data_IF_508409448643
#
_entry.id   IF_508409448643
#
_cell.length_a   1.000
_cell.length_b   1.000
_cell.length_c   1.000
_cell.angle_alpha   90.00
_cell.angle_beta   90.00
_cell.angle_gamma   90.00
#
_symmetry.space_group_name_H-M   'P 1'
#
loop_
_entity.id
_entity.type
_entity.pdbx_description
1 polymer ?
2 polymer ?
3 non-polymer ?
4 non-polymer ?
5 non-polymer ?
6 water ?
#
# COMPACT_ATOMS: atom_id res chain seq x y z
N UNK A 1 -3.31 7.57 10.27
CA UNK A 1 -4.31 6.59 9.83
C UNK A 1 -3.92 5.17 10.26
N UNK A 2 -2.60 4.94 10.39
CA UNK A 2 -2.06 3.63 10.80
C UNK A 2 -0.65 3.84 11.32
N UNK A 3 -0.17 2.88 12.11
CA UNK A 3 1.18 2.91 12.66
C UNK A 3 1.97 1.72 12.12
N UNK A 4 3.25 1.93 11.81
CA UNK A 4 4.05 1.01 11.01
C UNK A 4 5.15 0.36 11.85
N UNK A 5 4.97 -0.92 12.19
CA UNK A 5 5.90 -1.64 13.06
C UNK A 5 6.81 -2.55 12.23
N UNK A 6 8.10 -2.53 12.55
CA UNK A 6 9.13 -3.18 11.74
C UNK A 6 9.90 -4.18 12.60
N UNK A 7 10.19 -5.34 12.04
CA UNK A 7 10.95 -6.33 12.75
C UNK A 7 11.91 -7.01 11.78
N UNK A 8 12.92 -7.68 12.36
CA UNK A 8 14.01 -8.22 11.59
C UNK A 8 15.14 -7.23 11.44
N UNK A 9 16.30 -7.75 11.11
CA UNK A 9 17.40 -6.84 10.91
C UNK A 9 18.35 -6.87 12.08
N UNK A 10 19.59 -6.42 11.82
CA UNK A 10 20.67 -6.46 12.79
C UNK A 10 22.06 -6.30 12.21
N UNK A 11 22.96 -7.22 12.54
CA UNK A 11 24.30 -7.22 12.01
C UNK A 11 24.54 -8.51 11.25
N UNK A 12 25.14 -8.38 10.05
CA UNK A 12 25.36 -9.49 9.11
C UNK A 12 26.65 -9.26 8.36
N UNK A 13 27.35 -10.35 8.03
CA UNK A 13 28.52 -10.30 7.15
C UNK A 13 28.05 -10.30 5.71
N UNK A 14 28.87 -9.74 4.84
CA UNK A 14 28.51 -9.64 3.42
C UNK A 14 28.10 -10.99 2.85
N UNK A 15 27.32 -10.96 1.76
CA UNK A 15 26.83 -12.14 1.11
C UNK A 15 25.62 -12.76 1.76
N UNK A 16 25.29 -12.33 2.98
CA UNK A 16 24.18 -12.89 3.72
C UNK A 16 22.85 -12.25 3.37
N UNK A 17 21.84 -12.62 4.16
CA UNK A 17 20.44 -12.27 3.94
C UNK A 17 19.75 -11.86 5.23
N UNK A 18 19.05 -10.75 5.19
CA UNK A 18 18.03 -10.45 6.19
C UNK A 18 16.65 -10.44 5.53
N UNK A 19 15.60 -10.47 6.36
CA UNK A 19 14.24 -10.38 5.86
C UNK A 19 13.44 -9.50 6.81
N UNK A 20 13.24 -8.25 6.42
CA UNK A 20 12.57 -7.26 7.25
C UNK A 20 11.07 -7.39 7.08
N UNK A 21 10.34 -7.10 8.12
CA UNK A 21 8.90 -7.22 8.09
C UNK A 21 8.29 -5.94 8.63
N UNK A 22 7.09 -5.60 8.16
CA UNK A 22 6.43 -4.34 8.50
C UNK A 22 4.93 -4.56 8.59
N UNK A 23 4.33 -4.07 9.66
CA UNK A 23 2.97 -4.45 10.01
C UNK A 23 2.12 -3.22 10.24
N UNK A 24 0.80 -3.39 10.07
CA UNK A 24 -0.17 -2.31 10.17
C UNK A 24 -0.87 -2.44 11.51
N UNK A 25 -0.50 -1.56 12.45
CA UNK A 25 -1.10 -1.53 13.78
C UNK A 25 -2.04 -0.34 13.88
N UNK A 26 -3.27 -0.58 14.28
CA UNK A 26 -4.29 0.45 14.21
C UNK A 26 -4.65 0.79 12.79
N UNK A 27 -5.34 -0.11 12.10
CA UNK A 27 -5.73 0.09 10.72
C UNK A 27 -4.94 -0.81 9.79
N UNK A 28 -5.38 -0.82 8.52
CA UNK A 28 -4.68 -1.55 7.47
C UNK A 28 -4.31 -0.60 6.35
N UNK A 29 -3.40 -1.08 5.50
CA UNK A 29 -3.03 -0.39 4.28
C UNK A 29 -3.21 -1.28 3.07
N UNK A 30 -4.31 -2.04 3.01
CA UNK A 30 -4.51 -2.96 1.90
C UNK A 30 -4.47 -2.22 0.58
N UNK A 31 -5.25 -1.15 0.45
CA UNK A 31 -5.35 -0.46 -0.83
C UNK A 31 -4.26 0.58 -1.06
N UNK A 32 -3.21 0.61 -0.25
CA UNK A 32 -2.19 1.64 -0.41
C UNK A 32 -0.92 1.09 -1.06
N UNK A 33 -0.39 1.76 -2.06
CA UNK A 33 0.96 1.41 -2.51
C UNK A 33 1.90 1.49 -1.33
N UNK A 34 2.80 0.52 -1.23
CA UNK A 34 3.73 0.47 -0.12
C UNK A 34 5.12 0.50 -0.69
N UNK A 35 6.10 0.82 0.15
CA UNK A 35 7.47 0.79 -0.28
C UNK A 35 8.40 0.63 0.89
N UNK A 36 9.70 0.64 0.58
CA UNK A 36 10.77 0.68 1.58
C UNK A 36 11.76 1.80 1.23
N UNK A 37 12.09 2.65 2.20
CA UNK A 37 13.22 3.56 2.00
C UNK A 37 14.39 3.19 2.91
N UNK A 38 15.55 3.79 2.65
CA UNK A 38 16.69 3.61 3.52
C UNK A 38 17.48 4.91 3.61
N UNK A 39 18.09 5.12 4.78
CA UNK A 39 18.90 6.30 5.03
C UNK A 39 20.09 5.94 5.91
N UNK A 40 21.32 6.18 5.40
CA UNK A 40 22.43 6.11 6.34
C UNK A 40 22.79 7.52 6.80
N UNK A 41 23.35 7.70 8.00
CA UNK A 41 23.40 9.06 8.58
C UNK A 41 24.19 10.06 7.74
N UNK A 42 23.76 11.31 7.79
CA UNK A 42 24.32 12.34 6.96
C UNK A 42 23.77 12.33 5.55
N UNK A 43 23.48 11.16 5.01
CA UNK A 43 23.07 11.02 3.62
C UNK A 43 21.56 11.21 3.48
N UNK A 44 21.13 11.39 2.24
CA UNK A 44 19.73 11.55 1.93
C UNK A 44 18.99 10.22 1.95
N UNK A 45 17.68 10.31 1.72
CA UNK A 45 16.79 9.17 1.82
C UNK A 45 16.64 8.50 0.45
N UNK A 46 17.13 7.27 0.36
CA UNK A 46 17.12 6.49 -0.87
C UNK A 46 15.83 5.69 -1.04
N UNK A 47 15.41 5.56 -2.29
CA UNK A 47 14.39 4.59 -2.62
C UNK A 47 14.98 3.18 -2.63
N UNK A 48 14.18 2.19 -2.23
CA UNK A 48 14.60 0.80 -2.24
C UNK A 48 13.63 -0.05 -3.08
N UNK A 49 12.37 -0.12 -2.68
CA UNK A 49 11.41 -0.89 -3.45
C UNK A 49 10.01 -0.38 -3.16
N UNK A 50 9.11 -0.62 -4.09
CA UNK A 50 7.72 -0.22 -3.96
C UNK A 50 6.85 -1.35 -4.49
N UNK A 51 5.66 -1.49 -3.92
CA UNK A 51 4.84 -2.64 -4.26
C UNK A 51 3.43 -2.16 -4.47
N UNK A 52 2.83 -2.60 -5.57
CA UNK A 52 1.42 -2.51 -5.94
C UNK A 52 0.43 -2.71 -4.79
N UNK A 53 -0.66 -1.93 -4.75
CA UNK A 53 -1.81 -2.31 -3.91
C UNK A 53 -2.20 -3.78 -3.99
N UNK A 54 -2.29 -4.35 -5.20
CA UNK A 54 -2.64 -5.76 -5.31
C UNK A 54 -1.47 -6.69 -4.99
N UNK A 55 -0.24 -6.16 -4.90
CA UNK A 55 0.96 -6.95 -4.75
C UNK A 55 1.52 -7.49 -6.05
N UNK A 56 0.92 -7.16 -7.19
CA UNK A 56 1.33 -7.76 -8.43
C UNK A 56 2.41 -7.04 -9.18
N UNK A 57 2.68 -5.78 -8.85
CA UNK A 57 3.69 -5.01 -9.55
C UNK A 57 4.70 -4.48 -8.56
N UNK A 58 6.00 -4.71 -8.84
CA UNK A 58 7.10 -4.42 -7.92
C UNK A 58 8.25 -3.76 -8.67
N UNK A 59 8.78 -2.70 -8.10
CA UNK A 59 9.94 -2.00 -8.64
C UNK A 59 11.05 -1.99 -7.61
N UNK A 60 12.28 -1.87 -8.09
CA UNK A 60 13.45 -1.90 -7.23
C UNK A 60 14.44 -0.85 -7.70
N UNK A 61 15.19 -0.32 -6.74
CA UNK A 61 16.25 0.61 -7.04
C UNK A 61 17.31 -0.07 -7.88
N UNK A 62 18.09 0.73 -8.59
CA UNK A 62 19.10 0.10 -9.43
C UNK A 62 20.24 -0.48 -8.63
N UNK A 63 20.28 -0.25 -7.33
CA UNK A 63 21.35 -0.81 -6.52
C UNK A 63 20.97 -2.14 -5.89
N UNK A 64 19.69 -2.41 -5.72
CA UNK A 64 19.23 -3.63 -5.08
C UNK A 64 18.63 -4.62 -6.08
N UNK A 65 18.36 -4.17 -7.31
CA UNK A 65 17.78 -4.99 -8.36
C UNK A 65 18.47 -6.34 -8.43
N UNK A 66 17.70 -7.40 -8.31
CA UNK A 66 18.23 -8.73 -8.41
C UNK A 66 18.64 -9.36 -7.10
N UNK A 67 18.73 -8.59 -6.02
CA UNK A 67 19.09 -9.11 -4.70
C UNK A 67 17.92 -9.07 -3.74
N UNK A 68 17.15 -7.98 -3.81
CA UNK A 68 16.08 -7.67 -2.89
C UNK A 68 14.75 -8.02 -3.52
N UNK A 69 13.80 -8.47 -2.72
CA UNK A 69 12.45 -8.68 -3.20
C UNK A 69 11.45 -8.09 -2.18
N UNK A 70 10.38 -7.50 -2.70
CA UNK A 70 9.32 -6.93 -1.89
C UNK A 70 8.05 -7.75 -2.09
N UNK A 71 7.32 -7.96 -1.02
CA UNK A 71 6.07 -8.68 -1.15
C UNK A 71 5.16 -8.28 0.00
N UNK A 72 3.93 -8.79 -0.02
CA UNK A 72 2.91 -8.38 0.94
C UNK A 72 1.82 -9.44 1.00
N UNK A 73 1.02 -9.38 2.06
CA UNK A 73 -0.12 -10.26 2.23
C UNK A 73 -1.27 -9.73 1.37
N UNK A 74 -2.48 -10.25 1.56
CA UNK A 74 -3.65 -9.57 1.02
C UNK A 74 -4.49 -8.87 2.08
N UNK A 75 -4.27 -9.19 3.36
CA UNK A 75 -5.08 -8.60 4.42
C UNK A 75 -4.89 -7.11 4.53
N UNK A 76 -3.83 -6.58 3.93
CA UNK A 76 -3.39 -5.23 4.19
C UNK A 76 -2.66 -5.05 5.49
N UNK A 77 -2.19 -6.14 6.10
CA UNK A 77 -1.56 -6.06 7.40
C UNK A 77 -0.05 -6.22 7.38
N UNK A 78 0.54 -6.67 6.25
CA UNK A 78 1.97 -6.92 6.20
C UNK A 78 2.57 -6.56 4.84
N UNK A 79 3.76 -5.98 4.86
CA UNK A 79 4.64 -5.98 3.71
C UNK A 79 5.98 -6.52 4.17
N UNK A 80 6.70 -7.13 3.26
CA UNK A 80 7.96 -7.76 3.61
C UNK A 80 9.02 -7.25 2.67
N UNK A 81 10.25 -7.14 3.17
CA UNK A 81 11.40 -6.91 2.31
C UNK A 81 12.45 -7.96 2.61
N UNK A 82 12.91 -8.64 1.56
CA UNK A 82 13.89 -9.71 1.66
C UNK A 82 15.16 -9.22 0.99
N UNK A 83 16.27 -9.29 1.71
CA UNK A 83 17.51 -8.69 1.27
C UNK A 83 18.54 -9.79 1.20
N UNK A 84 18.92 -10.18 -0.02
CA UNK A 84 19.87 -11.27 -0.21
C UNK A 84 21.18 -10.73 -0.76
N UNK A 85 22.25 -11.49 -0.56
CA UNK A 85 23.58 -11.14 -1.04
C UNK A 85 23.91 -9.71 -0.63
N UNK A 86 24.02 -9.52 0.66
CA UNK A 86 24.14 -8.18 1.22
C UNK A 86 25.55 -7.64 1.04
N UNK A 87 25.64 -6.37 0.70
CA UNK A 87 26.86 -5.61 0.55
C UNK A 87 26.89 -4.49 1.58
N UNK A 88 28.07 -4.08 2.04
CA UNK A 88 28.13 -2.94 2.98
C UNK A 88 27.61 -1.62 2.41
N UNK A 89 27.50 -1.50 1.09
CA UNK A 89 26.70 -0.44 0.51
C UNK A 89 25.30 -0.44 1.15
N UNK A 90 24.75 -1.63 1.39
CA UNK A 90 23.41 -1.86 1.92
C UNK A 90 23.24 -1.41 3.36
N UNK A 91 24.28 -0.94 4.04
CA UNK A 91 24.18 -0.58 5.45
C UNK A 91 23.36 0.69 5.57
N UNK A 92 22.20 0.61 6.24
CA UNK A 92 21.36 1.80 6.38
C UNK A 92 20.27 1.53 7.43
N UNK A 93 19.57 2.60 7.77
CA UNK A 93 18.32 2.50 8.51
C UNK A 93 17.22 2.36 7.49
N UNK A 94 16.45 1.27 7.60
CA UNK A 94 15.36 0.99 6.68
C UNK A 94 14.01 1.41 7.25
N UNK A 95 13.18 1.94 6.37
CA UNK A 95 11.84 2.40 6.70
C UNK A 95 10.86 1.77 5.74
N UNK A 96 9.85 1.07 6.24
CA UNK A 96 8.69 0.86 5.39
C UNK A 96 7.87 2.14 5.40
N UNK A 97 7.33 2.49 4.24
CA UNK A 97 6.56 3.71 4.09
C UNK A 97 5.28 3.43 3.34
N UNK A 98 4.28 4.28 3.53
CA UNK A 98 3.09 4.24 2.70
C UNK A 98 3.26 5.30 1.62
N UNK A 99 2.78 4.99 0.42
CA UNK A 99 2.70 6.00 -0.64
C UNK A 99 1.47 6.85 -0.36
N UNK A 100 1.68 8.04 0.15
CA UNK A 100 0.61 8.98 0.46
C UNK A 100 0.35 9.96 -0.67
N UNK A 101 1.36 10.30 -1.45
CA UNK A 101 1.17 11.26 -2.51
C UNK A 101 1.56 10.67 -3.86
N UNK A 102 1.35 11.47 -4.89
CA UNK A 102 1.53 11.03 -6.25
C UNK A 102 2.13 12.14 -7.08
N UNK A 103 3.08 12.86 -6.50
CA UNK A 103 3.69 13.99 -7.18
C UNK A 103 4.83 13.57 -8.10
N UNK A 104 5.17 12.28 -8.12
CA UNK A 104 6.28 11.81 -8.94
C UNK A 104 6.12 10.39 -9.44
N UNK A 105 7.14 9.83 -10.06
CA UNK A 105 7.01 8.42 -10.37
C UNK A 105 7.00 7.62 -9.08
N UNK A 106 6.57 6.35 -9.20
CA UNK A 106 6.56 5.44 -8.05
C UNK A 106 7.91 5.37 -7.36
N UNK A 107 8.97 5.81 -8.04
CA UNK A 107 10.33 5.69 -7.54
C UNK A 107 10.75 6.83 -6.64
N UNK A 108 9.91 7.86 -6.51
CA UNK A 108 10.28 9.15 -5.93
C UNK A 108 9.99 9.19 -4.44
N UNK A 109 11.05 9.14 -3.62
CA UNK A 109 10.89 8.97 -2.16
C UNK A 109 9.92 10.00 -1.57
N UNK A 110 9.94 11.22 -2.11
CA UNK A 110 9.14 12.29 -1.53
C UNK A 110 7.65 12.04 -1.52
N UNK A 111 7.19 10.97 -2.16
CA UNK A 111 5.78 10.60 -2.17
C UNK A 111 5.42 9.61 -1.07
N UNK A 112 6.41 9.14 -0.32
CA UNK A 112 6.23 8.11 0.69
C UNK A 112 6.43 8.72 2.07
N UNK A 113 5.60 8.30 3.03
CA UNK A 113 5.69 8.75 4.42
C UNK A 113 6.09 7.59 5.32
N UNK A 114 7.31 7.64 5.84
CA UNK A 114 7.67 6.80 6.95
C UNK A 114 6.91 7.25 8.19
N UNK A 115 6.66 6.30 9.09
CA UNK A 115 6.07 6.64 10.38
C UNK A 115 7.11 6.67 11.50
N UNK A 116 7.68 5.53 11.85
CA UNK A 116 8.36 5.38 13.13
C UNK A 116 9.83 5.72 13.07
N UNK A 117 10.56 5.23 14.08
CA UNK A 117 12.00 5.04 13.94
C UNK A 117 12.24 3.83 13.04
N UNK A 118 13.44 3.77 12.47
CA UNK A 118 13.71 2.83 11.40
C UNK A 118 14.05 1.43 11.86
N UNK A 119 14.71 0.70 10.97
CA UNK A 119 15.36 -0.57 11.25
C UNK A 119 16.82 -0.48 10.82
N UNK A 120 17.73 -0.64 11.79
CA UNK A 120 19.16 -0.66 11.51
C UNK A 120 19.57 -2.01 10.96
N UNK A 121 20.26 -1.98 9.82
CA UNK A 121 20.84 -3.15 9.19
C UNK A 121 22.31 -2.80 8.94
N UNK A 122 23.22 -3.43 9.69
CA UNK A 122 24.66 -3.23 9.51
C UNK A 122 25.24 -4.46 8.81
N UNK A 123 26.03 -4.21 7.76
CA UNK A 123 26.65 -5.23 6.93
C UNK A 123 28.16 -5.05 7.03
N UNK A 124 28.87 -6.13 7.35
CA UNK A 124 30.27 -6.01 7.72
C UNK A 124 31.22 -6.17 6.54
N UNK A 125 32.25 -5.32 6.51
CA UNK A 125 33.32 -5.45 5.52
C UNK A 125 33.96 -6.84 5.62
N UNK B 10 -30.87 14.10 16.78
CA UNK B 10 -31.99 13.28 17.23
C UNK B 10 -32.08 11.96 16.43
N UNK B 11 -32.21 10.84 17.15
CA UNK B 11 -32.29 9.51 16.56
C UNK B 11 -33.58 9.36 15.73
N UNK B 12 -33.58 8.39 14.79
CA UNK B 12 -34.77 8.09 13.99
C UNK B 12 -34.82 6.64 13.50
N UNK B 13 -35.99 6.23 12.99
CA UNK B 13 -36.24 4.90 12.43
C UNK B 13 -35.71 4.76 11.01
N UNK B 14 -35.27 3.54 10.68
CA UNK B 14 -35.02 3.16 9.29
C UNK B 14 -35.44 1.72 9.06
N UNK B 15 -36.18 1.49 7.98
CA UNK B 15 -36.49 0.15 7.51
C UNK B 15 -35.29 -0.39 6.72
N UNK B 16 -34.70 -1.48 7.20
CA UNK B 16 -33.49 -2.02 6.59
C UNK B 16 -33.73 -2.77 5.30
N UNK B 17 -34.92 -2.69 4.71
CA UNK B 17 -35.17 -3.33 3.43
C UNK B 17 -34.48 -2.53 2.33
N UNK B 18 -33.26 -2.96 1.96
CA UNK B 18 -32.48 -2.27 0.96
C UNK B 18 -33.30 -2.16 -0.32
N UNK B 19 -33.16 -1.03 -1.01
CA UNK B 19 -33.83 -0.82 -2.28
C UNK B 19 -32.86 -0.24 -3.29
N UNK B 26 -26.21 -3.91 -17.04
CA UNK B 26 -25.94 -5.17 -16.36
C UNK B 26 -24.58 -5.15 -15.66
N UNK B 27 -24.58 -5.43 -14.36
CA UNK B 27 -23.33 -5.38 -13.58
C UNK B 27 -22.15 -6.07 -14.22
N UNK B 28 -22.38 -7.23 -14.84
CA UNK B 28 -21.29 -8.05 -15.37
C UNK B 28 -20.46 -7.32 -16.43
N UNK B 29 -21.00 -6.26 -17.05
CA UNK B 29 -20.37 -5.56 -18.18
C UNK B 29 -19.41 -4.46 -17.76
N UNK B 30 -19.64 -3.85 -16.59
CA UNK B 30 -18.78 -2.77 -16.10
C UNK B 30 -17.40 -3.28 -15.70
N UNK B 31 -17.33 -4.48 -15.10
CA UNK B 31 -16.05 -5.10 -14.80
C UNK B 31 -15.21 -5.28 -16.05
N UNK B 32 -15.85 -5.67 -17.16
CA UNK B 32 -15.11 -5.84 -18.41
C UNK B 32 -14.53 -4.53 -18.91
N UNK B 33 -15.27 -3.43 -18.74
CA UNK B 33 -14.70 -2.14 -19.08
C UNK B 33 -13.59 -1.78 -18.10
N UNK B 34 -13.81 -2.04 -16.80
CA UNK B 34 -12.76 -1.68 -15.84
C UNK B 34 -11.52 -2.55 -16.02
N UNK B 35 -11.70 -3.82 -16.40
CA UNK B 35 -10.55 -4.68 -16.64
C UNK B 35 -9.70 -4.18 -17.78
N UNK B 36 -10.32 -3.50 -18.75
CA UNK B 36 -9.64 -2.87 -19.88
C UNK B 36 -9.11 -1.47 -19.57
N UNK B 37 -9.27 -1.00 -18.33
CA UNK B 37 -8.67 0.26 -17.96
C UNK B 37 -7.16 0.22 -18.13
N UNK B 38 -6.55 1.39 -18.24
CA UNK B 38 -5.10 1.49 -18.26
C UNK B 38 -4.50 1.58 -16.89
N UNK B 39 -5.32 1.81 -15.87
CA UNK B 39 -4.91 1.73 -14.47
C UNK B 39 -5.92 0.84 -13.76
N UNK B 40 -5.92 -0.48 -14.09
CA UNK B 40 -6.90 -1.42 -13.55
C UNK B 40 -6.71 -1.73 -12.07
N UNK B 41 -7.65 -2.47 -11.46
CA UNK B 41 -7.60 -2.73 -10.03
C UNK B 41 -8.19 -4.11 -9.73
N UNK B 42 -7.90 -4.61 -8.53
CA UNK B 42 -8.55 -5.77 -7.95
C UNK B 42 -9.47 -5.34 -6.82
N UNK B 43 -10.04 -6.33 -6.13
CA UNK B 43 -10.97 -6.10 -5.06
C UNK B 43 -10.37 -6.56 -3.74
N UNK B 44 -10.67 -5.80 -2.68
CA UNK B 44 -10.29 -6.14 -1.32
C UNK B 44 -11.55 -6.32 -0.50
N UNK B 45 -11.63 -7.43 0.25
CA UNK B 45 -12.79 -7.73 1.10
C UNK B 45 -12.63 -6.97 2.42
N UNK B 46 -13.12 -5.73 2.42
CA UNK B 46 -13.06 -4.87 3.60
C UNK B 46 -14.23 -5.18 4.54
N UNK B 47 -14.09 -6.26 5.32
CA UNK B 47 -15.21 -6.73 6.12
C UNK B 47 -15.03 -6.39 7.59
N UNK B 48 -16.16 -6.08 8.23
CA UNK B 48 -16.32 -5.66 9.61
C UNK B 48 -17.73 -6.04 10.01
N UNK B 49 -17.89 -6.91 11.02
CA UNK B 49 -19.22 -7.43 11.36
C UNK B 49 -20.10 -6.43 12.07
N UNK B 50 -19.52 -5.63 12.96
CA UNK B 50 -20.27 -4.58 13.64
C UNK B 50 -20.37 -3.38 12.72
N UNK B 51 -20.86 -3.62 11.51
CA UNK B 51 -20.88 -2.63 10.43
C UNK B 51 -21.93 -3.10 9.44
N UNK B 52 -22.92 -2.27 9.15
CA UNK B 52 -23.83 -2.55 8.05
C UNK B 52 -23.61 -1.50 6.97
N UNK B 53 -23.14 -1.89 5.77
CA UNK B 53 -22.98 -3.24 5.23
C UNK B 53 -21.81 -4.05 5.81
N UNK B 54 -22.04 -5.36 5.91
CA UNK B 54 -21.06 -6.25 6.54
C UNK B 54 -19.74 -6.27 5.77
N UNK B 55 -19.82 -6.26 4.45
CA UNK B 55 -18.70 -6.42 3.54
C UNK B 55 -18.70 -5.26 2.58
N UNK B 56 -17.55 -4.63 2.39
CA UNK B 56 -17.38 -3.64 1.35
C UNK B 56 -16.21 -4.07 0.49
N UNK B 57 -16.36 -3.97 -0.81
CA UNK B 57 -15.28 -4.31 -1.73
C UNK B 57 -14.63 -3.02 -2.25
N UNK B 58 -13.32 -2.89 -2.05
CA UNK B 58 -12.57 -1.73 -2.51
C UNK B 58 -11.53 -2.14 -3.55
N UNK B 59 -10.88 -1.12 -4.10
CA UNK B 59 -10.01 -1.27 -5.26
C UNK B 59 -8.55 -1.22 -4.81
N UNK B 60 -7.82 -2.33 -5.01
CA UNK B 60 -6.37 -2.30 -4.98
C UNK B 60 -5.90 -2.09 -6.41
N UNK B 61 -5.28 -0.94 -6.70
CA UNK B 61 -4.71 -0.72 -8.01
C UNK B 61 -3.73 -1.82 -8.30
N UNK B 62 -3.74 -2.32 -9.54
CA UNK B 62 -3.03 -3.51 -9.99
C UNK B 62 -1.59 -3.25 -10.38
N UNK B 63 -1.18 -1.99 -10.48
CA UNK B 63 0.14 -1.64 -10.96
C UNK B 63 0.58 -0.35 -10.27
N UNK B 64 1.87 -0.07 -10.35
CA UNK B 64 2.35 1.22 -9.88
C UNK B 64 2.28 2.27 -10.98
N UNK B 65 2.43 1.84 -12.24
CA UNK B 65 2.23 2.68 -13.39
C UNK B 65 0.91 2.37 -14.08
N UNK B 66 0.78 2.89 -15.30
CA UNK B 66 -0.34 2.60 -16.18
C UNK B 66 0.15 1.80 -17.39
N UNK B 67 -0.77 1.31 -18.20
CA UNK B 67 -0.46 0.27 -19.19
C UNK B 67 -0.46 0.88 -20.58
N UNK B 68 0.72 1.28 -21.09
CA UNK B 68 0.76 1.98 -22.37
C UNK B 68 0.64 0.99 -23.51
N UNK B 69 0.62 1.53 -24.73
CA UNK B 69 0.19 0.84 -25.95
C UNK B 69 0.73 -0.58 -26.09
N UNK B 70 1.93 -0.84 -25.56
CA UNK B 70 2.50 -2.18 -25.68
C UNK B 70 1.75 -3.22 -24.85
N UNK B 71 1.02 -2.79 -23.83
CA UNK B 71 0.58 -3.71 -22.79
C UNK B 71 1.59 -3.86 -21.67
N UNK B 72 2.51 -2.92 -21.55
CA UNK B 72 3.48 -2.93 -20.47
C UNK B 72 3.22 -1.77 -19.52
N UNK B 73 3.72 -1.94 -18.29
CA UNK B 73 3.56 -0.89 -17.31
C UNK B 73 4.50 0.24 -17.67
N UNK B 74 4.05 1.46 -17.42
CA UNK B 74 4.75 2.69 -17.74
C UNK B 74 4.93 3.40 -16.41
N UNK B 75 6.15 3.37 -15.88
CA UNK B 75 6.31 3.96 -14.57
C UNK B 75 6.52 5.46 -14.63
N UNK B 76 6.43 6.07 -15.81
CA UNK B 76 6.38 7.53 -15.84
C UNK B 76 4.99 8.06 -15.58
N UNK B 77 4.04 7.19 -15.24
CA UNK B 77 2.68 7.52 -14.83
C UNK B 77 2.40 6.87 -13.48
N UNK B 78 1.27 7.22 -12.90
CA UNK B 78 0.82 6.66 -11.63
C UNK B 78 -0.59 6.10 -11.76
N UNK B 79 -0.78 4.87 -11.31
CA UNK B 79 -2.12 4.46 -10.94
C UNK B 79 -2.40 5.09 -9.59
N UNK B 80 -3.48 5.87 -9.50
CA UNK B 80 -3.93 6.45 -8.24
C UNK B 80 -5.28 5.83 -7.90
N UNK B 81 -5.47 5.32 -6.68
CA UNK B 81 -6.81 4.87 -6.25
C UNK B 81 -7.67 6.07 -5.91
N UNK B 82 -8.91 6.03 -6.37
CA UNK B 82 -9.87 7.11 -6.17
C UNK B 82 -10.63 6.87 -4.87
N UNK B 83 -10.53 7.82 -3.95
CA UNK B 83 -11.11 7.65 -2.62
C UNK B 83 -12.25 8.61 -2.42
N UNK B 84 -13.42 8.05 -2.08
CA UNK B 84 -14.63 8.83 -1.84
C UNK B 84 -15.28 8.28 -0.58
N UNK B 85 -15.77 9.19 0.26
CA UNK B 85 -16.41 8.73 1.48
C UNK B 85 -17.82 8.25 1.17
N UNK B 86 -18.27 7.24 1.94
CA UNK B 86 -19.58 6.63 1.83
C UNK B 86 -20.19 6.45 3.21
N UNK B 87 -21.51 6.25 3.23
CA UNK B 87 -22.29 6.10 4.47
C UNK B 87 -22.43 4.64 4.85
N UNK B 88 -22.18 4.34 6.12
CA UNK B 88 -22.32 3.00 6.67
C UNK B 88 -22.81 3.12 8.10
N UNK B 89 -23.25 2.00 8.66
CA UNK B 89 -23.78 1.94 10.03
C UNK B 89 -22.83 1.15 10.91
N UNK B 90 -22.56 1.67 12.11
CA UNK B 90 -21.79 0.95 13.12
C UNK B 90 -22.69 0.64 14.30
N UNK B 91 -22.75 -0.64 14.68
CA UNK B 91 -23.44 -1.00 15.91
C UNK B 91 -22.77 -0.32 17.07
N UNK B 92 -23.47 0.62 17.68
CA UNK B 92 -22.95 1.28 18.86
C UNK B 92 -24.09 1.47 19.84
N UNK B 93 -23.98 1.02 21.11
CA UNK B 93 -22.85 0.38 21.81
C UNK B 93 -22.21 -0.75 21.03
N UNK B 94 -20.86 -0.85 21.04
CA UNK B 94 -20.17 -1.70 20.07
C UNK B 94 -20.69 -3.13 19.98
N UNK B 95 -21.48 -3.56 20.96
CA UNK B 95 -22.08 -4.89 20.93
C UNK B 95 -23.58 -4.87 20.65
N UNK B 96 -24.25 -3.73 20.78
CA UNK B 96 -25.71 -3.72 20.73
C UNK B 96 -26.21 -3.96 19.31
N UNK B 97 -27.01 -5.00 19.07
CA UNK B 97 -27.58 -5.20 17.75
C UNK B 97 -28.71 -4.24 17.42
N UNK B 98 -29.16 -3.44 18.38
CA UNK B 98 -30.21 -2.44 18.13
C UNK B 98 -29.61 -1.07 17.78
N UNK B 99 -28.91 -0.47 18.75
CA UNK B 99 -28.51 0.92 18.60
C UNK B 99 -27.39 1.04 17.58
N UNK B 100 -27.38 2.16 16.87
CA UNK B 100 -26.50 2.34 15.74
C UNK B 100 -26.01 3.78 15.69
N UNK B 101 -25.13 4.03 14.74
CA UNK B 101 -24.76 5.37 14.34
C UNK B 101 -24.54 5.37 12.83
N UNK B 102 -24.88 6.47 12.18
CA UNK B 102 -24.48 6.68 10.80
C UNK B 102 -23.02 7.12 10.79
N UNK B 103 -22.15 6.36 10.10
CA UNK B 103 -20.76 6.76 9.98
C UNK B 103 -20.40 6.98 8.52
N UNK B 104 -19.40 7.84 8.31
CA UNK B 104 -18.89 8.17 6.99
C UNK B 104 -17.44 7.70 6.94
N UNK B 105 -17.14 6.84 5.98
CA UNK B 105 -15.82 6.23 5.93
C UNK B 105 -15.26 6.37 4.53
N UNK B 106 -13.94 6.29 4.42
CA UNK B 106 -13.23 6.50 3.17
C UNK B 106 -12.90 5.14 2.55
N UNK B 107 -13.15 5.01 1.25
CA UNK B 107 -13.00 3.73 0.55
C UNK B 107 -12.52 3.98 -0.86
N UNK B 108 -11.46 3.30 -1.27
CA UNK B 108 -11.04 3.44 -2.66
C UNK B 108 -12.11 2.82 -3.54
N UNK B 109 -12.50 3.55 -4.58
CA UNK B 109 -13.61 3.13 -5.41
C UNK B 109 -13.19 2.79 -6.82
N UNK B 110 -11.89 2.72 -7.08
CA UNK B 110 -11.37 2.47 -8.42
C UNK B 110 -10.11 3.26 -8.60
N UNK B 111 -9.46 3.11 -9.74
CA UNK B 111 -8.18 3.76 -9.98
C UNK B 111 -8.21 4.53 -11.29
N UNK B 112 -7.55 5.68 -11.30
CA UNK B 112 -7.29 6.49 -12.50
C UNK B 112 -5.81 6.72 -12.64
N UNK B 113 -5.41 7.14 -13.83
CA UNK B 113 -4.01 7.31 -14.16
C UNK B 113 -3.64 8.80 -14.15
N UNK B 114 -2.62 9.18 -13.39
CA UNK B 114 -2.29 10.60 -13.28
C UNK B 114 -0.82 10.82 -13.66
N UNK B 115 -0.56 11.99 -14.25
CA UNK B 115 0.80 12.34 -14.62
C UNK B 115 1.56 12.88 -13.42
N UNK B 116 2.76 12.41 -13.17
CA UNK B 116 3.58 13.01 -12.12
C UNK B 116 3.99 14.41 -12.52
N UNK B 117 4.34 15.18 -11.49
CA UNK B 117 4.75 16.57 -11.63
C UNK B 117 6.27 16.67 -11.64
N UNK B 118 6.93 15.82 -10.85
CA UNK B 118 8.37 15.88 -10.68
C UNK B 118 9.01 14.81 -11.55
N UNK B 119 10.16 15.16 -12.12
CA UNK B 119 10.90 14.26 -13.00
C UNK B 119 12.39 14.58 -12.79
N UNK B 120 13.04 13.81 -11.92
CA UNK B 120 14.42 14.11 -11.56
C UNK B 120 15.46 13.64 -12.59
#
# INVERSE_FOLDING_TARGET
QVQLVQSGGGLVQAGGSLRLSCAASGGTFATSPMGWLRQAPGKGTEFVAAISPSGGDRIYADSVKGRFTISRDNAGNFIYLQMNSLKPEDTAVYYCAVRRRFDGTSYYTGDYDSWGQGTLVTVSS
PNSEDKNFPRTVMVNLNIHNRNTNTNPKRSSDYYDRSTSPWNLHRNEDPERYPSVIWEAKCRHLGCINADGNVDYHMNSVPIQQEILVLRREPPHSPNSFRLEKILVSVGCTCVTPIVHHVA
#
